data_IF_929622076608
#
_entry.id   IF_929622076608
#
_cell.length_a   1.000
_cell.length_b   1.000
_cell.length_c   1.000
_cell.angle_alpha   90.00
_cell.angle_beta   90.00
_cell.angle_gamma   90.00
#
_symmetry.space_group_name_H-M   'P 1'
#
loop_
_entity.id
_entity.type
_entity.pdbx_description
1 polymer ?
#
# COMPACT_ATOMS: atom_id res chain seq x y z
N UNK A 1 -2.82 -3.59 1.86
CA UNK A 1 -2.75 -2.03 2.47
C UNK A 1 -4.11 -1.34 2.87
N UNK A 2 -4.33 -1.09 3.79
CA UNK A 2 -5.74 -0.01 4.46
C UNK A 2 -5.70 1.32 4.27
N UNK A 3 -5.10 2.16 3.46
CA UNK A 3 -4.31 3.09 3.59
C UNK A 3 -6.16 4.14 2.87
N UNK A 4 -6.73 5.18 3.74
CA UNK A 4 -7.48 5.58 3.04
C UNK A 4 -7.38 6.41 1.51
N UNK A 5 -8.55 6.38 0.82
CA UNK A 5 -8.77 6.88 -0.32
C UNK A 5 -7.98 7.98 -0.48
N UNK A 6 -8.51 9.05 0.57
CA UNK A 6 -8.59 10.35 0.41
C UNK A 6 -6.88 10.92 1.01
N UNK A 7 -6.10 9.78 1.42
CA UNK A 7 -4.60 10.08 1.70
C UNK A 7 -3.86 9.58 0.43
N UNK A 8 -4.06 8.70 -0.15
CA UNK A 8 -3.72 8.03 -1.39
C UNK A 8 -3.73 9.23 -2.18
N UNK A 9 -4.88 9.87 -2.67
CA UNK A 9 -5.01 11.25 -3.58
C UNK A 9 -4.22 12.35 -3.24
N UNK A 10 -4.34 12.60 -1.63
CA UNK A 10 -3.30 13.50 -0.95
C UNK A 10 -1.93 13.60 -1.38
N UNK A 11 -1.53 12.39 -1.10
CA UNK A 11 0.39 11.87 -0.92
C UNK A 11 0.50 11.59 -2.51
N UNK A 12 -0.66 11.89 -3.66
CA UNK A 12 -0.14 11.85 -5.06
C UNK A 12 -0.11 13.34 -5.49
N UNK A 13 -0.85 13.95 -4.64
CA UNK A 13 -0.44 15.82 -5.45
C UNK A 13 0.96 16.14 -5.25
N UNK A 14 1.27 15.45 -3.91
CA UNK A 14 3.02 16.14 -3.26
C UNK A 14 4.20 14.95 -3.43
N UNK A 15 3.82 14.13 -5.00
CA UNK A 15 4.68 13.14 -5.30
C UNK A 15 5.72 13.65 -6.24
N UNK A 16 6.84 13.64 -6.65
CA UNK A 16 7.71 13.80 -7.30
C UNK A 16 6.70 13.62 -8.83
N UNK A 17 6.72 12.29 -9.41
CA UNK A 17 5.89 11.42 -10.05
C UNK A 17 4.44 11.31 -9.61
N UNK A 18 3.27 11.89 -10.37
CA UNK A 18 1.90 11.70 -10.21
C UNK A 18 1.25 10.98 -11.22
N UNK A 19 0.30 10.33 -10.55
CA UNK A 19 -0.95 9.54 -11.55
C UNK A 19 -2.27 10.27 -11.85
N UNK A 20 -2.53 10.12 -12.86
CA UNK A 20 -4.54 10.44 -12.67
C UNK A 20 -5.25 10.26 -11.75
N UNK A 21 -6.52 10.99 -10.67
CA UNK A 21 -6.92 10.60 -9.74
C UNK A 21 -7.58 9.15 -10.31
N UNK A 22 -8.12 9.18 -11.40
CA UNK A 22 -8.98 8.32 -11.74
C UNK A 22 -8.42 6.24 -11.23
N UNK A 23 -6.77 6.71 -11.89
CA UNK A 23 -5.72 5.24 -11.22
C UNK A 23 -6.15 4.82 -10.10
N UNK A 24 -5.95 5.67 -9.00
CA UNK A 24 -5.53 5.56 -7.83
C UNK A 24 -7.30 5.13 -7.18
N UNK A 25 -8.26 5.46 -7.97
CA UNK A 25 -9.79 5.27 -7.69
C UNK A 25 -9.66 3.57 -7.57
N UNK A 26 -9.79 3.50 -8.81
CA UNK A 26 -10.15 1.71 -10.07
C UNK A 26 -8.99 1.40 -9.18
N UNK A 27 -7.60 1.38 -8.66
CA UNK A 27 -6.88 0.83 -8.06
C UNK A 27 -7.14 0.14 -6.46
N UNK A 28 -7.70 1.60 -5.80
CA UNK A 28 -8.15 1.54 -4.15
C UNK A 28 -9.08 0.05 -4.51
N UNK A 29 -10.15 0.47 -5.66
CA UNK A 29 -11.71 -0.21 -5.78
C UNK A 29 -11.01 -1.88 -6.10
N UNK A 30 -10.14 -2.26 -6.95
CA UNK A 30 -9.48 -3.38 -7.39
C UNK A 30 -8.80 -3.98 -5.73
N UNK A 31 -8.18 -3.34 -4.89
CA UNK A 31 -7.67 -3.63 -3.59
C UNK A 31 -8.61 -4.31 -2.60
N UNK A 32 -9.97 -3.80 -2.50
CA UNK A 32 -11.21 -4.21 -2.07
C UNK A 32 -12.26 -5.29 -2.65
N UNK A 33 -11.64 -5.50 -3.45
CA UNK A 33 -13.06 -6.16 -4.41
C UNK A 33 -12.05 -8.18 -4.37
N UNK A 34 -10.25 -7.60 -4.58
CA UNK A 34 -9.31 -8.61 -4.32
C UNK A 34 -8.33 -8.33 -3.52
N UNK A 35 -9.06 -8.74 -2.16
CA UNK A 35 -7.82 -8.37 -1.27
C UNK A 35 -6.98 -9.70 -1.40
N UNK A 36 -5.30 -9.75 -1.06
CA UNK A 36 -4.28 -10.10 -1.53
C UNK A 36 -4.78 -11.46 -0.03
N UNK A 37 -4.61 -12.63 -0.95
CA UNK A 37 -4.82 -14.11 -0.11
C UNK A 37 -3.72 -15.03 -0.26
N UNK A 38 -3.64 -15.86 1.07
CA UNK A 38 -2.26 -16.64 1.52
C UNK A 38 -1.87 -17.34 -0.02
N UNK A 39 -3.57 -18.08 -0.42
CA UNK A 39 -4.09 -18.62 -1.76
C UNK A 39 -3.34 -18.24 -2.58
N UNK A 40 -3.06 -16.83 -3.25
CA UNK A 40 -2.27 -16.08 -4.24
C UNK A 40 -1.05 -16.70 -4.26
N UNK A 41 -0.14 -17.50 -3.79
CA UNK A 41 0.65 -18.03 -3.18
C UNK A 41 1.65 -17.21 -2.20
N UNK A 42 0.97 -16.42 -2.03
CA UNK A 42 2.02 -15.33 -0.89
C UNK A 42 2.16 -16.28 0.19
N UNK A 43 3.49 -16.46 0.45
CA UNK A 43 3.77 -16.98 1.71
C UNK A 43 3.47 -16.55 3.54
N UNK A 44 3.64 -15.07 3.22
CA UNK A 44 2.49 -14.58 4.32
C UNK A 44 1.85 -13.21 4.00
N UNK A 45 1.00 -12.89 4.89
CA UNK A 45 -0.28 -11.35 4.33
C UNK A 45 0.44 -10.70 5.65
N UNK A 46 1.00 -9.33 5.86
CA UNK A 46 1.19 -8.43 6.75
C UNK A 46 0.34 -7.23 6.53
N UNK A 47 -0.70 -6.50 7.15
CA UNK A 47 -1.06 -5.21 7.08
C UNK A 47 0.34 -4.48 7.89
N UNK A 48 0.49 -3.42 7.35
CA UNK A 48 1.49 -2.12 7.86
C UNK A 48 0.56 -1.04 7.97
N UNK A 49 0.30 -0.66 8.84
CA UNK A 49 -0.15 0.44 9.10
C UNK A 49 0.13 2.51 8.86
N UNK A 50 -0.29 2.80 8.43
CA UNK A 50 0.00 4.10 8.39
C UNK A 50 -0.09 5.08 8.98
N UNK A 51 0.98 5.80 9.73
CA UNK A 51 1.33 6.68 11.05
C UNK A 51 1.48 7.95 10.89
N UNK A 52 1.43 9.11 11.27
CA UNK A 52 1.50 10.45 11.09
C UNK A 52 3.10 10.64 10.60
N UNK A 53 3.37 9.66 11.00
CA UNK A 53 4.96 9.06 10.33
C UNK A 53 5.83 8.89 9.12
N UNK A 54 4.46 7.96 8.51
CA UNK A 54 4.64 7.71 7.56
C UNK A 54 4.33 6.13 7.43
N UNK A 55 4.84 5.20 6.99
CA UNK A 55 4.32 4.25 6.74
C UNK A 55 5.04 3.16 7.45
N UNK A 56 4.28 2.55 8.74
CA UNK A 56 5.09 1.28 9.93
C UNK A 56 5.54 0.46 9.56
N UNK A 57 7.03 0.19 8.65
CA UNK A 57 7.12 -1.25 8.04
C UNK A 57 7.67 -1.81 9.50
N UNK A 58 8.22 -1.30 10.59
CA UNK A 58 8.72 -2.23 11.70
C UNK A 58 8.57 -3.91 11.76
N UNK A 59 7.55 -4.14 11.80
CA UNK A 59 6.61 -5.45 12.16
C UNK A 59 6.57 -6.43 10.92
N UNK A 60 7.31 -5.78 9.98
CA UNK A 60 7.42 -6.26 8.25
C UNK A 60 9.02 -6.84 8.58
N UNK A 61 9.30 -8.41 8.64
CA UNK A 61 10.76 -8.32 9.07
C UNK A 61 11.19 -8.79 7.57
N UNK A 62 11.63 -7.38 6.84
CA UNK A 62 12.36 -7.13 5.70
C UNK A 62 13.36 -7.19 6.30
N UNK A 63 14.21 -8.65 6.12
CA UNK A 63 15.47 -8.49 6.28
C UNK A 63 15.97 -8.96 4.70
N UNK A 64 16.50 -7.28 4.37
CA UNK A 64 17.24 -6.83 2.99
C UNK A 64 18.36 -7.81 3.34
N UNK A 65 18.67 -9.21 2.67
CA UNK A 65 19.67 -10.08 2.25
C UNK A 65 20.64 -9.36 0.89
N UNK A 66 21.58 -8.05 1.82
CA UNK A 66 22.58 -7.29 0.75
C UNK A 66 23.17 -8.48 0.17
N UNK A 67 23.45 -8.24 -1.09
CA UNK A 67 24.31 -8.95 -2.13
C UNK A 67 25.37 -7.69 -1.52
#
# INVERSE_FOLDING_TARGET
MQTPLELCLLWNKTRQRQVPEAVIVEFYGYLQEFPPQVSDGLVAIHSVPVTPEGIDCSGVGLKFMGV
#
